data_IF_629360075092
#
_entry.id   IF_629360075092
#
_cell.length_a   1.000
_cell.length_b   1.000
_cell.length_c   1.000
_cell.angle_alpha   90.00
_cell.angle_beta   90.00
_cell.angle_gamma   90.00
#
_symmetry.space_group_name_H-M   'P 1'
#
loop_
_entity.id
_entity.type
_entity.pdbx_description
1 polymer ?
#
# COMPACT_ATOMS: atom_id res chain seq x y z
N UNK A 1 50.81 -7.26 27.23
CA UNK A 1 49.46 -7.74 27.90
C UNK A 1 49.33 -9.76 27.59
N UNK A 2 48.92 -10.44 28.55
CA UNK A 2 49.05 -11.57 28.07
C UNK A 2 47.96 -11.73 27.30
N UNK A 3 47.85 -12.58 26.15
CA UNK A 3 46.75 -13.41 25.68
C UNK A 3 45.81 -14.15 26.39
N UNK A 4 44.68 -13.68 26.73
CA UNK A 4 44.02 -15.21 27.31
C UNK A 4 43.27 -15.89 26.52
N UNK A 5 43.44 -17.12 26.82
CA UNK A 5 42.95 -18.31 25.77
C UNK A 5 41.00 -18.18 25.87
N UNK A 6 40.58 -18.40 25.32
CA UNK A 6 39.25 -18.47 24.79
C UNK A 6 38.51 -19.59 26.35
N UNK A 7 38.79 -20.35 26.70
CA UNK A 7 38.23 -20.61 27.82
C UNK A 7 38.50 -19.64 28.92
N UNK A 8 39.70 -19.01 29.42
CA UNK A 8 39.27 -18.61 30.20
C UNK A 8 38.83 -17.09 29.95
N UNK A 9 38.56 -16.37 28.69
CA UNK A 9 37.53 -15.40 28.42
C UNK A 9 36.21 -15.78 29.07
N UNK A 10 36.03 -17.05 28.06
CA UNK A 10 34.34 -17.67 28.40
C UNK A 10 34.00 -17.48 30.35
N UNK A 11 35.07 -17.87 31.13
CA UNK A 11 34.67 -18.97 31.99
C UNK A 11 34.78 -17.62 33.02
N UNK A 12 35.28 -16.49 32.63
CA UNK A 12 35.36 -15.14 33.63
C UNK A 12 34.47 -14.23 33.09
N UNK A 13 33.46 -14.53 32.13
CA UNK A 13 32.32 -13.90 31.81
C UNK A 13 30.97 -14.09 33.16
N UNK A 14 30.35 -12.69 33.71
CA UNK A 14 28.87 -13.24 34.52
C UNK A 14 27.94 -13.88 33.83
N UNK A 15 27.68 -14.46 34.12
CA UNK A 15 26.07 -15.53 33.90
C UNK A 15 24.91 -14.83 33.92
N UNK A 16 24.66 -14.08 33.51
CA UNK A 16 22.95 -13.28 33.53
C UNK A 16 21.92 -14.33 33.66
N UNK A 17 22.10 -15.26 35.09
CA UNK A 17 20.11 -15.86 34.61
C UNK A 17 19.29 -15.08 34.18
N UNK A 18 18.41 -15.11 32.63
CA UNK A 18 17.38 -14.97 32.28
C UNK A 18 16.61 -15.60 32.75
N UNK A 19 15.45 -15.50 33.04
CA UNK A 19 13.85 -15.84 33.23
C UNK A 19 13.84 -16.70 32.03
N UNK A 20 13.38 -18.16 31.65
CA UNK A 20 12.86 -18.83 30.41
C UNK A 20 11.44 -18.11 30.52
N UNK A 21 11.10 -17.53 29.08
CA UNK A 21 10.00 -16.95 28.96
C UNK A 21 8.49 -17.68 29.32
N UNK A 22 7.28 -16.77 29.37
CA UNK A 22 6.32 -17.79 30.16
C UNK A 22 5.22 -17.88 28.83
N UNK A 23 4.52 -18.72 28.81
CA UNK A 23 3.94 -19.34 27.79
C UNK A 23 2.40 -17.87 27.45
N UNK A 24 2.21 -17.32 28.46
CA UNK A 24 1.46 -16.42 28.65
C UNK A 24 1.95 -14.98 28.21
N UNK A 25 1.24 -14.02 27.65
CA UNK A 25 1.11 -12.62 27.56
C UNK A 25 0.39 -12.09 28.02
N UNK A 26 0.55 -11.01 28.67
CA UNK A 26 0.07 -10.27 29.50
C UNK A 26 0.02 -8.78 29.04
N UNK A 27 -1.32 -8.23 29.05
CA UNK A 27 -1.45 -6.96 28.11
C UNK A 27 -2.31 -6.11 29.48
N UNK A 28 -1.28 -5.10 29.53
CA UNK A 28 -1.49 -4.04 30.23
C UNK A 28 -1.89 -2.88 29.35
N UNK A 29 -2.77 -1.98 30.37
CA UNK A 29 -3.35 -1.18 30.14
C UNK A 29 -3.16 0.23 30.80
N UNK A 30 -2.89 1.53 30.85
CA UNK A 30 -2.57 2.81 31.48
C UNK A 30 -3.91 2.90 31.90
N UNK A 31 -4.45 3.29 33.81
CA UNK A 31 -5.11 3.50 33.81
C UNK A 31 -4.72 4.40 35.04
N UNK A 32 -6.02 5.13 35.36
CA UNK A 32 -5.54 6.18 36.25
C UNK A 32 -6.45 6.30 37.77
N UNK A 33 -5.63 5.89 38.91
CA UNK A 33 -6.63 5.11 40.06
C UNK A 33 -7.02 6.91 40.53
N UNK A 34 -7.40 6.86 41.52
CA UNK A 34 -8.23 7.09 42.65
C UNK A 34 -7.52 8.35 42.95
N UNK A 35 -6.47 8.51 43.14
CA UNK A 35 -5.12 9.39 43.76
C UNK A 35 -5.15 10.23 42.39
N UNK A 36 -5.76 10.03 41.06
CA UNK A 36 -4.69 10.55 40.39
C UNK A 36 -3.71 10.35 39.31
N UNK A 37 -2.88 9.28 39.67
CA UNK A 37 -1.25 8.82 39.24
C UNK A 37 -2.01 7.58 38.40
N UNK A 38 -0.78 8.22 37.11
CA UNK A 38 -1.16 6.87 36.17
C UNK A 38 -0.59 5.62 36.54
N UNK A 39 -1.14 4.44 36.40
CA UNK A 39 -0.70 3.07 36.82
C UNK A 39 -1.35 2.20 35.72
N UNK A 40 -0.52 0.80 35.97
CA UNK A 40 -0.58 -0.14 34.15
C UNK A 40 -1.62 -0.99 35.81
N UNK A 41 -2.36 -1.41 34.70
CA UNK A 41 -3.02 -2.65 35.29
C UNK A 41 -3.41 -3.69 34.05
N UNK A 42 -2.73 -5.10 34.55
CA UNK A 42 -3.28 -6.04 33.74
C UNK A 42 -4.56 -6.02 33.30
N UNK A 43 -4.99 -5.89 32.00
CA UNK A 43 -5.98 -5.95 31.88
C UNK A 43 -6.85 -7.05 31.09
N UNK A 44 -6.18 -7.82 30.33
CA UNK A 44 -5.84 -9.50 29.40
C UNK A 44 -4.66 -10.04 29.98
N UNK A 45 -4.94 -11.39 29.87
CA UNK A 45 -3.83 -12.56 29.56
C UNK A 45 -4.48 -13.66 28.31
N UNK A 46 -3.38 -13.65 27.28
CA UNK A 46 -3.50 -14.61 26.36
C UNK A 46 -2.34 -15.73 26.26
N UNK A 47 -3.37 -16.49 26.35
CA UNK A 47 -2.31 -18.36 26.63
C UNK A 47 -1.67 -17.97 24.82
N UNK A 48 -0.50 -18.27 24.63
CA UNK A 48 -0.04 -18.23 23.62
C UNK A 48 0.16 -19.23 22.18
N UNK A 49 0.34 -20.52 23.43
CA UNK A 49 -0.13 -21.70 22.79
C UNK A 49 -1.59 -22.01 22.37
N UNK A 50 -1.96 -21.69 22.90
CA UNK A 50 -3.78 -21.51 22.57
C UNK A 50 -4.37 -20.32 21.39
N UNK A 51 -3.60 -19.27 21.01
CA UNK A 51 -3.76 -18.73 20.22
C UNK A 51 -3.22 -19.30 18.91
N UNK A 52 -2.26 -19.89 19.10
CA UNK A 52 -1.56 -20.66 18.07
C UNK A 52 -2.22 -22.15 17.31
N UNK A 53 -2.92 -22.87 18.22
CA UNK A 53 -4.03 -23.54 18.39
C UNK A 53 -5.24 -23.42 17.29
N UNK A 54 -5.66 -21.98 17.81
CA UNK A 54 -6.57 -21.48 16.89
C UNK A 54 -6.74 -21.80 15.28
N UNK A 55 -5.99 -20.80 15.18
CA UNK A 55 -5.13 -21.22 13.72
C UNK A 55 -5.12 -22.69 12.59
N UNK A 56 -5.56 -23.58 13.47
CA UNK A 56 -4.68 -24.91 13.08
C UNK A 56 -5.52 -24.87 11.74
N UNK A 57 -6.68 -25.23 11.94
CA UNK A 57 -7.45 -25.71 10.57
C UNK A 57 -7.42 -24.48 9.32
N UNK A 58 -6.99 -23.64 9.88
CA UNK A 58 -6.93 -22.52 8.50
C UNK A 58 -5.23 -22.79 8.15
N UNK A 59 -4.17 -23.55 8.55
CA UNK A 59 -3.20 -24.33 7.76
C UNK A 59 -3.25 -25.15 7.77
N UNK A 60 -4.11 -25.96 7.60
CA UNK A 60 -4.10 -27.47 6.89
C UNK A 60 -4.70 -27.42 5.44
N UNK A 61 -3.89 -27.56 4.36
CA UNK A 61 -3.39 -27.88 3.12
C UNK A 61 -5.38 -27.88 2.49
N UNK A 62 -5.92 -29.60 2.95
CA UNK A 62 -6.66 -29.74 2.66
C UNK A 62 -8.40 -28.68 2.83
N UNK A 63 -8.19 -28.63 3.68
CA UNK A 63 -9.14 -26.83 4.04
C UNK A 63 -8.56 -25.72 2.83
N UNK A 64 -7.61 -25.10 2.91
CA UNK A 64 -7.30 -24.69 1.73
C UNK A 64 -7.46 -24.90 0.56
N UNK A 65 -7.26 -26.11 0.08
CA UNK A 65 -7.64 -26.59 -1.26
C UNK A 65 -9.01 -26.75 -1.36
N UNK A 66 -10.28 -26.96 -0.70
CA UNK A 66 -11.49 -26.96 -0.44
C UNK A 66 -12.15 -25.76 -0.31
N UNK A 67 -11.37 -24.77 0.41
CA UNK A 67 -12.16 -23.11 0.25
C UNK A 67 -11.40 -22.44 -1.15
N UNK A 68 -10.70 -22.78 -1.86
CA UNK A 68 -10.36 -22.16 -3.28
C UNK A 68 -10.95 -22.69 -4.13
N UNK A 69 -11.96 -21.53 -4.28
CA UNK A 69 -12.83 -21.83 -5.66
C UNK A 69 -12.06 -21.80 -7.15
N UNK A 70 -11.72 -22.83 -8.17
CA UNK A 70 -11.41 -23.03 -8.97
C UNK A 70 -11.20 -22.24 -10.22
N UNK A 71 -12.92 -21.43 -10.13
CA UNK A 71 -13.07 -20.32 -11.18
C UNK A 71 -12.28 -19.03 -10.67
N UNK A 72 -12.76 -18.71 -9.36
CA UNK A 72 -11.85 -17.49 -8.97
C UNK A 72 -10.41 -17.67 -9.29
N UNK A 73 -9.75 -18.78 -8.76
CA UNK A 73 -8.25 -18.61 -8.73
C UNK A 73 -7.95 -18.49 -10.30
N UNK A 74 -8.41 -18.96 -11.56
CA UNK A 74 -8.36 -18.59 -12.69
C UNK A 74 -8.70 -17.64 -13.19
N UNK A 75 -9.60 -16.47 -12.42
CA UNK A 75 -9.55 -15.33 -12.42
C UNK A 75 -8.66 -14.40 -12.14
N UNK A 76 -7.90 -14.79 -10.75
CA UNK A 76 -7.12 -14.27 -9.69
C UNK A 76 -5.69 -14.20 -10.89
N UNK A 77 -5.69 -15.21 -11.65
CA UNK A 77 -4.11 -15.31 -12.35
C UNK A 77 -3.86 -15.59 -13.67
N UNK A 78 -5.28 -15.30 -14.30
CA UNK A 78 -6.00 -14.54 -15.63
C UNK A 78 -6.80 -13.34 -15.50
N UNK A 79 -5.66 -12.51 -16.01
CA UNK A 79 -6.75 -11.23 -16.89
C UNK A 79 -7.31 -9.92 -15.68
N UNK A 80 -6.37 -9.22 -15.40
CA UNK A 80 -6.63 -7.82 -15.42
C UNK A 80 -7.37 -7.16 -16.45
N UNK A 81 -8.63 -7.39 -17.35
CA UNK A 81 -8.68 -6.69 -18.47
C UNK A 81 -9.63 -5.62 -18.44
N UNK A 82 -9.29 -4.60 -19.60
CA UNK A 82 -9.69 -3.23 -19.59
C UNK A 82 -11.00 -3.18 -19.27
N UNK A 83 -12.40 -3.76 -19.39
CA UNK A 83 -13.41 -3.72 -19.39
C UNK A 83 -13.55 -3.45 -17.68
N UNK A 84 -12.81 -3.81 -16.24
CA UNK A 84 -13.07 -3.63 -15.41
C UNK A 84 -12.46 -2.52 -14.24
N UNK A 85 -11.83 -1.42 -15.63
CA UNK A 85 -11.36 -0.05 -15.44
C UNK A 85 -12.38 0.99 -15.91
N UNK A 86 -13.74 0.63 -16.59
CA UNK A 86 -14.48 1.47 -17.42
C UNK A 86 -15.66 0.99 -16.66
N UNK A 87 -15.90 0.72 -15.26
CA UNK A 87 -17.25 0.53 -14.37
C UNK A 87 -17.27 1.27 -13.78
N UNK A 88 -16.35 2.42 -12.69
CA UNK A 88 -15.99 2.88 -11.65
C UNK A 88 -17.23 3.85 -11.64
N UNK A 89 -18.63 3.90 -11.88
CA UNK A 89 -19.27 4.71 -11.41
C UNK A 89 -20.53 3.81 -10.65
N UNK A 90 -20.25 2.72 -9.95
CA UNK A 90 -21.05 1.88 -9.32
C UNK A 90 -19.92 1.88 -8.58
N UNK A 91 -20.31 2.65 -6.90
CA UNK A 91 -19.07 1.74 -5.89
C UNK A 91 -19.66 1.04 -5.88
N UNK A 92 -19.25 -0.56 -6.05
CA UNK A 92 -19.19 -2.16 -5.34
C UNK A 92 -18.00 -2.12 -3.81
N UNK A 93 -18.92 -2.22 -2.94
CA UNK A 93 -18.43 -2.46 -1.61
C UNK A 93 -18.31 -4.07 -1.74
N UNK A 94 -18.32 -5.00 -2.44
CA UNK A 94 -17.82 -5.89 -2.68
C UNK A 94 -16.10 -6.00 -3.20
N UNK A 95 -15.97 -4.79 -3.97
CA UNK A 95 -14.22 -4.02 -4.03
C UNK A 95 -13.52 -3.59 -2.98
N UNK A 96 -14.16 -3.64 -1.96
CA UNK A 96 -13.14 -2.74 -0.90
C UNK A 96 -11.97 -3.68 -0.21
N UNK A 97 -10.72 -3.73 -0.08
CA UNK A 97 -10.26 -4.46 0.15
C UNK A 97 -10.39 -5.43 1.86
N UNK A 98 -10.59 -6.64 1.83
CA UNK A 98 -11.14 -7.46 3.59
C UNK A 98 -9.67 -7.61 3.36
N UNK A 99 -8.55 -7.18 3.21
CA UNK A 99 -7.46 -7.78 4.26
C UNK A 99 -6.23 -6.46 4.67
N UNK A 100 -6.55 -6.61 5.95
CA UNK A 100 -5.16 -5.08 6.23
C UNK A 100 -4.07 -4.62 5.53
N UNK A 101 -3.57 -5.30 4.62
CA UNK A 101 -2.49 -4.90 4.05
C UNK A 101 -3.23 -4.18 2.98
N UNK A 102 -4.32 -4.45 2.26
CA UNK A 102 -5.46 -3.83 1.18
C UNK A 102 -5.54 -2.21 1.84
N UNK A 103 -6.13 -2.36 3.08
CA UNK A 103 -6.54 -1.27 3.63
C UNK A 103 -5.67 -0.33 3.88
N UNK A 104 -4.52 -0.73 4.33
CA UNK A 104 -3.47 0.12 4.37
C UNK A 104 -2.86 0.71 3.10
N UNK A 105 -2.82 0.13 1.71
CA UNK A 105 -2.64 0.45 0.42
C UNK A 105 -3.62 1.67 0.12
N UNK A 106 -4.82 1.56 0.65
CA UNK A 106 -5.92 2.22 0.13
C UNK A 106 -5.82 3.88 1.00
N UNK A 107 -5.22 3.76 2.36
CA UNK A 107 -5.36 4.90 3.23
C UNK A 107 -3.64 5.50 2.55
N UNK A 108 -2.75 4.77 2.57
CA UNK A 108 -1.48 5.15 1.21
C UNK A 108 -1.66 5.91 -0.12
N UNK A 109 -2.68 5.38 -0.78
CA UNK A 109 -3.49 5.79 -1.91
C UNK A 109 -4.11 7.40 -1.11
N UNK A 110 -4.56 7.35 -0.29
CA UNK A 110 -5.39 8.28 -0.02
C UNK A 110 -4.19 9.63 0.64
N UNK A 111 -3.65 9.57 1.21
CA UNK A 111 -2.39 10.44 1.32
C UNK A 111 -1.67 11.04 0.30
N UNK A 112 -1.23 10.09 -0.87
CA UNK A 112 -0.66 10.48 -1.75
C UNK A 112 -1.66 11.40 -2.90
N UNK A 113 -2.94 10.89 -2.73
CA UNK A 113 -4.17 12.00 -3.64
C UNK A 113 -3.85 13.15 -3.02
N UNK A 114 -4.65 13.52 -1.64
CA UNK A 114 -4.16 14.54 -0.25
C UNK A 114 -2.83 15.60 -0.57
N UNK A 115 -1.67 14.82 -0.65
CA UNK A 115 -0.37 15.31 -1.50
C UNK A 115 -0.13 15.80 -3.16
N UNK A 116 -1.33 15.29 -3.56
CA UNK A 116 -1.11 15.84 -5.04
C UNK A 116 -1.92 16.84 -5.59
N UNK A 117 -2.96 17.13 -4.58
CA UNK A 117 -3.97 18.85 -4.53
C UNK A 117 -3.22 19.77 -4.59
N UNK A 118 -3.65 20.69 -5.42
CA UNK A 118 -3.15 22.50 -4.50
C UNK A 118 -3.22 22.80 -3.45
N UNK A 119 -2.18 23.60 -2.61
CA UNK A 119 -2.14 23.87 -1.96
C UNK A 119 -3.93 25.09 -1.15
N UNK A 120 -4.03 25.85 -2.39
CA UNK A 120 -5.94 26.39 -1.96
C UNK A 120 -6.68 25.42 -1.65
N UNK A 121 -6.43 24.02 -2.08
CA UNK A 121 -7.42 22.91 -1.40
C UNK A 121 -7.16 22.36 -0.35
N UNK A 122 -6.37 22.36 -0.18
CA UNK A 122 -5.80 21.70 1.09
C UNK A 122 -5.84 22.07 2.80
N UNK A 123 -5.84 23.57 2.23
CA UNK A 123 -6.05 24.63 3.16
C UNK A 123 -7.42 24.57 3.95
N UNK A 124 -8.79 24.27 2.64
CA UNK A 124 -9.99 24.35 2.80
C UNK A 124 -10.17 23.06 3.90
N UNK A 125 -9.13 21.76 3.64
CA UNK A 125 -9.18 20.75 4.58
C UNK A 125 -8.62 20.75 5.88
N UNK A 126 -8.08 21.91 6.33
CA UNK A 126 -7.09 21.96 7.59
C UNK A 126 -5.69 21.15 7.42
N UNK A 127 -5.24 21.04 6.03
CA UNK A 127 -4.19 20.35 5.95
C UNK A 127 -3.98 18.95 6.72
N UNK A 128 -5.28 18.29 6.72
CA UNK A 128 -5.56 16.85 7.40
C UNK A 128 -6.27 15.99 6.38
N UNK A 129 -5.40 15.09 5.94
CA UNK A 129 -5.53 13.95 5.15
C UNK A 129 -7.22 13.14 5.90
N UNK A 130 -7.28 13.53 7.73
CA UNK A 130 -8.22 12.32 7.78
C UNK A 130 -9.58 13.37 7.38
N UNK A 131 -9.41 14.77 7.98
CA UNK A 131 -11.01 15.65 7.26
C UNK A 131 -11.31 15.68 5.87
N UNK A 132 -10.29 15.51 4.83
CA UNK A 132 -10.08 15.47 3.91
C UNK A 132 -10.91 13.63 3.35
N UNK A 133 -11.04 12.27 4.17
CA UNK A 133 -11.40 11.19 3.78
C UNK A 133 -12.85 11.07 4.62
N UNK A 134 -13.11 11.58 5.76
CA UNK A 134 -14.22 11.96 6.91
C UNK A 134 -15.13 12.50 5.93
N UNK A 135 -14.68 13.36 4.60
CA UNK A 135 -15.86 14.46 4.16
C UNK A 135 -16.15 13.86 2.55
N UNK A 136 -14.94 12.52 2.32
CA UNK A 136 -15.10 12.17 0.68
C UNK A 136 -16.45 11.53 0.95
N UNK A 137 -17.49 11.73 -0.79
CA UNK A 137 -18.26 11.22 -0.76
C UNK A 137 -20.07 12.00 -0.30
N UNK A 138 -19.50 12.93 0.91
CA UNK A 138 -20.52 14.00 1.14
C UNK A 138 -20.70 15.02 0.10
N UNK A 139 -21.94 15.57 0.24
CA UNK A 139 -22.58 16.86 -1.06
C UNK A 139 -21.40 18.02 -0.54
N UNK A 140 -20.81 18.51 0.85
CA UNK A 140 -20.13 19.36 1.24
C UNK A 140 -18.47 19.07 0.68
N UNK A 141 -18.12 17.79 0.38
CA UNK A 141 -16.53 17.52 -0.73
C UNK A 141 -16.62 18.13 -1.66
N UNK A 142 -18.15 17.56 -2.51
CA UNK A 142 -18.50 18.06 -3.64
C UNK A 142 -18.16 19.77 -4.22
N UNK A 143 -18.77 20.43 -3.36
CA UNK A 143 -19.54 21.50 -3.38
C UNK A 143 -17.99 22.44 -3.13
N UNK A 144 -17.20 21.74 -2.39
CA UNK A 144 -15.43 22.18 -2.20
C UNK A 144 -14.40 21.75 -3.43
N UNK A 145 -14.80 20.76 -4.13
CA UNK A 145 -14.46 20.68 -5.12
C UNK A 145 -14.96 21.78 -6.26
N UNK A 146 -16.28 21.77 -6.40
CA UNK A 146 -17.02 22.29 -7.58
C UNK A 146 -16.66 23.98 -7.77
N UNK A 147 -16.38 24.40 -5.94
CA UNK A 147 -15.70 25.89 -6.06
C UNK A 147 -14.02 25.87 -6.79
N UNK A 148 -13.17 25.05 -6.81
CA UNK A 148 -12.12 25.15 -7.64
C UNK A 148 -12.13 24.12 -8.87
N UNK A 149 -13.57 23.64 -9.33
CA UNK A 149 -13.67 22.92 -10.69
C UNK A 149 -13.78 24.09 -11.53
N UNK A 150 -13.32 24.90 -11.75
CA UNK A 150 -12.88 26.12 -13.44
C UNK A 150 -12.26 25.29 -14.04
N UNK A 151 -12.17 25.00 -15.11
CA UNK A 151 -11.29 24.35 -16.22
C UNK A 151 -9.81 24.83 -16.20
N UNK A 152 -9.00 23.40 -16.01
CA UNK A 152 -7.45 24.04 -16.67
C UNK A 152 -7.26 25.26 -17.54
N UNK A 153 -7.22 26.37 -17.03
CA UNK A 153 -6.37 26.96 -18.39
C UNK A 153 -5.26 26.75 -18.42
N UNK A 154 -4.86 25.92 -19.51
CA UNK A 154 -3.84 25.77 -20.09
C UNK A 154 -2.40 26.24 -19.24
N UNK A 155 -1.89 25.31 -18.67
CA UNK A 155 -0.25 25.75 -18.41
C UNK A 155 0.15 25.59 -20.40
N UNK A 156 0.59 26.66 -20.78
CA UNK A 156 1.24 27.29 -21.73
C UNK A 156 2.80 26.35 -21.39
N UNK A 157 3.11 25.20 -22.07
CA UNK A 157 4.32 24.73 -21.93
C UNK A 157 5.47 25.96 -22.31
N UNK A 158 5.97 26.46 -21.61
CA UNK A 158 7.54 27.15 -21.69
C UNK A 158 8.47 26.11 -22.66
N UNK A 159 8.83 26.69 -24.05
CA UNK A 159 9.59 26.28 -25.02
C UNK A 159 10.60 26.08 -23.91
N UNK A 160 11.27 25.18 -23.63
CA UNK A 160 13.01 24.16 -23.90
C UNK A 160 12.83 23.08 -24.99
N UNK A 161 13.34 23.54 -25.86
CA UNK A 161 13.59 22.76 -27.23
C UNK A 161 14.35 21.12 -27.13
N UNK A 162 13.69 20.09 -27.30
CA UNK A 162 14.46 19.32 -27.77
C UNK A 162 14.52 18.85 -29.13
N UNK A 163 16.14 18.90 -29.22
CA UNK A 163 16.50 18.70 -30.74
C UNK A 163 15.74 17.33 -31.24
N UNK A 164 15.27 18.36 -32.61
CA UNK A 164 14.42 16.68 -33.77
C UNK A 164 15.72 16.19 -34.80
N UNK A 165 15.21 14.56 -33.99
CA UNK A 165 16.00 13.80 -34.90
C UNK A 165 15.00 13.11 -35.61
N UNK A 166 15.32 13.01 -37.11
CA UNK A 166 14.51 12.46 -38.39
C UNK A 166 15.06 11.14 -38.23
N UNK A 167 13.64 10.26 -38.31
CA UNK A 167 13.85 8.93 -38.83
C UNK A 167 12.65 8.71 -39.46
N UNK A 168 13.33 8.85 -41.34
CA UNK A 168 12.05 8.61 -42.31
C UNK A 168 11.75 6.78 -42.50
N UNK A 169 10.49 6.22 -42.93
CA UNK A 169 10.57 5.09 -43.18
C UNK A 169 10.86 5.23 -44.70
N UNK A 170 12.13 4.30 -44.17
CA UNK A 170 12.41 3.30 -45.93
C UNK A 170 11.61 2.31 -46.60
N UNK A 171 11.23 2.56 -47.62
CA UNK A 171 10.60 1.79 -48.09
C UNK A 171 11.64 1.09 -49.22
N UNK A 172 11.31 -0.04 -49.64
CA UNK A 172 11.95 -1.08 -49.90
C UNK A 172 12.37 -0.88 -51.55
N UNK A 173 13.55 -0.68 -52.31
CA UNK A 173 14.03 -0.77 -53.28
C UNK A 173 13.17 -1.35 -54.65
N UNK A 174 12.34 -1.34 -55.59
CA UNK A 174 12.17 -1.98 -56.46
C UNK A 174 12.44 -0.86 -57.50
N UNK A 175 13.97 -0.95 -58.56
CA UNK A 175 14.50 0.21 -60.08
C UNK A 175 14.31 -1.32 -60.96
N UNK A 176 13.62 -1.42 -61.58
CA UNK A 176 13.71 -2.01 -63.28
C UNK A 176 14.06 -1.04 -63.81
N UNK A 177 14.98 -1.50 -64.33
CA UNK A 177 15.53 -1.66 -65.68
C UNK A 177 15.80 -0.75 -66.95
N UNK A 178 16.90 -0.03 -67.29
CA UNK A 178 17.31 0.78 -68.31
C UNK A 178 16.30 0.57 -69.72
N UNK A 179 15.89 1.54 -70.49
CA UNK A 179 15.68 1.36 -71.63
C UNK A 179 15.62 2.77 -72.21
N UNK A 180 16.55 3.18 -73.23
CA UNK A 180 16.57 4.21 -74.39
C UNK A 180 17.00 5.39 -73.74
N UNK A 181 18.18 6.44 -74.06
CA UNK A 181 18.39 6.43 -75.44
C UNK A 181 18.57 7.86 -76.10
N UNK A 182 19.61 8.40 -76.90
CA UNK A 182 20.13 9.18 -77.58
C UNK A 182 21.29 10.42 -76.84
N UNK A 183 22.17 10.03 -77.54
CA UNK A 183 23.08 10.80 -78.81
C UNK A 183 24.12 9.74 -79.34
#
# INVERSE_FOLDING_TARGET
MPILTWRKRVANRERFFMPSGEGIARTYMLNIDDSGCECLVCTGQTDIYAEIQSYREGCDLAMLLRNIDPTALSSMVSSFTADDLVNSGIVDYASMPTTLGGMFNLVQKGENMFNGLPEEIRKEFNYSVKNFVSQFGTQAFNDILAKYATPQAQTEPKADEPPQVQIEPQEPKNATNKKGGKE
#
